data_IF_514559984230
#
_entry.id   IF_514559984230
#
_cell.length_a   1.000
_cell.length_b   1.000
_cell.length_c   1.000
_cell.angle_alpha   90.00
_cell.angle_beta   90.00
_cell.angle_gamma   90.00
#
_symmetry.space_group_name_H-M   'P 1'
#
loop_
_entity.id
_entity.type
_entity.pdbx_description
1 polymer ?
#
# COMPACT_ATOMS: atom_id res chain seq x y z
N UNK A 1 -6.41 -12.94 -8.49
CA UNK A 1 -5.83 -11.37 -9.78
C UNK A 1 -5.10 -10.83 -9.47
N UNK A 2 -4.21 -10.98 -9.99
CA UNK A 2 -3.08 -10.00 -10.03
C UNK A 2 -3.08 -8.48 -10.21
N UNK A 3 -2.73 -7.75 -9.38
CA UNK A 3 -2.78 -6.38 -9.79
C UNK A 3 -1.61 -5.62 -10.39
N UNK A 4 -1.44 -5.05 -11.80
CA UNK A 4 -0.65 -4.79 -12.53
C UNK A 4 -0.56 -3.40 -13.27
N UNK A 5 -1.63 -2.59 -12.44
CA UNK A 5 -1.68 -1.04 -12.80
C UNK A 5 -2.50 -0.20 -11.80
N UNK A 6 -2.41 0.89 -11.94
CA UNK A 6 -3.18 1.72 -10.76
C UNK A 6 -4.41 1.74 -10.78
N UNK A 7 -4.97 1.33 -12.20
CA UNK A 7 -6.19 1.64 -12.34
C UNK A 7 -6.93 0.21 -11.32
N UNK A 8 -6.28 -1.11 -11.82
CA UNK A 8 -7.05 -2.25 -10.82
C UNK A 8 -6.84 -2.64 -9.40
N UNK A 9 -5.07 -1.28 -8.77
CA UNK A 9 -4.51 -1.15 -7.56
C UNK A 9 -6.49 -0.08 -7.11
N UNK A 10 -6.64 0.71 -7.60
CA UNK A 10 -7.62 1.45 -7.15
C UNK A 10 -9.16 0.62 -6.73
N UNK A 11 -9.48 -0.12 -7.82
CA UNK A 11 -10.50 -1.19 -7.53
C UNK A 11 -10.36 -2.47 -6.89
N UNK A 12 -9.15 -2.31 -6.68
CA UNK A 12 -8.81 -3.67 -5.49
C UNK A 12 -9.18 -2.89 -4.09
N UNK A 13 -8.92 -1.42 -3.95
CA UNK A 13 -8.81 -1.10 -2.39
C UNK A 13 -10.33 -0.89 -2.08
N UNK A 14 -10.35 -1.26 -1.09
CA UNK A 14 -11.88 -1.39 -0.67
C UNK A 14 -11.56 -2.12 1.17
N UNK A 15 -12.73 -1.49 2.04
CA UNK A 15 -12.63 -1.78 3.36
C UNK A 15 -12.94 -3.25 3.50
N UNK A 16 -11.84 -4.19 4.34
CA UNK A 16 -11.65 -5.44 4.89
C UNK A 16 -10.74 -6.19 3.87
N UNK A 17 -9.93 -5.22 3.08
CA UNK A 17 -9.00 -5.53 2.02
C UNK A 17 -7.24 -5.98 2.84
N UNK A 18 -6.81 -6.42 2.94
CA UNK A 18 -5.45 -6.59 3.98
C UNK A 18 -4.50 -6.19 2.95
N UNK A 19 -3.28 -5.50 3.48
CA UNK A 19 -2.47 -5.31 2.97
C UNK A 19 -0.85 -5.40 3.49
N UNK A 20 -0.15 -5.91 3.49
CA UNK A 20 1.35 -6.43 3.94
C UNK A 20 2.49 -5.33 4.05
N UNK A 21 3.05 -4.71 4.39
CA UNK A 21 3.94 -3.96 4.36
C UNK A 21 5.40 -4.30 4.58
N UNK A 22 6.18 -3.81 3.20
CA UNK A 22 7.31 -5.40 3.69
C UNK A 22 8.07 -4.65 3.90
N UNK A 23 8.48 -3.42 3.29
CA UNK A 23 9.44 -2.00 3.48
C UNK A 23 9.27 -0.78 3.53
N UNK A 24 9.70 -0.20 4.67
CA UNK A 24 9.45 1.33 4.54
C UNK A 24 10.25 2.06 4.75
N UNK A 25 11.11 2.79 4.22
CA UNK A 25 11.92 3.45 4.38
C UNK A 25 12.41 4.60 5.11
N UNK A 26 11.49 4.89 5.18
CA UNK A 26 11.22 6.59 6.88
C UNK A 26 10.82 6.00 7.81
N UNK A 27 10.14 4.34 8.31
CA UNK A 27 9.63 4.08 9.57
C UNK A 27 9.63 2.30 9.01
N UNK A 28 11.18 2.02 9.13
CA UNK A 28 11.57 1.03 9.27
C UNK A 28 11.03 -0.48 9.91
N UNK A 29 10.32 -0.09 11.33
CA UNK A 29 10.24 -0.57 12.71
C UNK A 29 8.38 -0.63 11.89
N UNK A 30 8.07 0.08 11.46
CA UNK A 30 6.46 0.06 10.11
C UNK A 30 6.60 -0.92 8.95
N UNK A 31 7.90 -1.49 9.03
CA UNK A 31 8.48 -2.76 8.03
C UNK A 31 8.47 -3.86 8.45
N UNK A 32 8.50 -5.18 7.94
CA UNK A 32 8.99 -6.23 8.57
C UNK A 32 7.15 -7.49 8.29
N UNK A 33 6.85 -6.86 7.04
CA UNK A 33 5.55 -7.85 6.75
C UNK A 33 4.53 -7.89 7.52
N UNK A 34 3.95 -6.53 8.30
CA UNK A 34 3.17 -6.47 8.87
C UNK A 34 1.88 -6.30 8.03
N UNK A 35 0.90 -6.76 8.35
CA UNK A 35 -0.44 -7.05 7.61
C UNK A 35 -1.69 -6.09 8.34
N UNK A 36 -2.08 -5.04 7.27
CA UNK A 36 -2.74 -4.16 7.71
C UNK A 36 -4.14 -4.15 7.46
N UNK A 37 -5.12 -4.22 7.74
CA UNK A 37 -6.28 -4.35 7.15
C UNK A 37 -7.08 -2.57 6.28
N UNK A 38 -7.29 -2.26 5.77
CA UNK A 38 -7.88 -1.46 4.76
C UNK A 38 -9.29 -1.17 5.93
N UNK A 39 -9.21 -0.04 6.58
CA UNK A 39 -10.60 0.75 7.48
C UNK A 39 -11.64 1.14 6.69
N UNK A 40 -10.93 2.12 5.90
CA UNK A 40 -11.40 3.21 5.10
C UNK A 40 -10.59 3.58 3.45
N UNK A 41 -11.82 3.27 2.74
CA UNK A 41 -11.03 4.30 1.75
C UNK A 41 -11.82 5.66 1.32
N UNK A 42 -10.51 6.55 0.98
CA UNK A 42 -10.93 7.80 0.68
C UNK A 42 -10.21 7.67 -1.13
N UNK A 43 -10.97 9.10 -2.04
CA UNK A 43 -10.43 9.38 -3.21
C UNK A 43 -8.83 9.59 -3.60
N UNK A 44 -7.96 9.86 -2.51
CA UNK A 44 -6.50 10.14 -3.23
C UNK A 44 -5.75 9.56 -1.58
N UNK A 45 -6.42 8.55 -0.75
CA UNK A 45 -5.73 7.91 0.55
C UNK A 45 -6.33 6.99 0.82
N UNK A 46 -5.90 5.95 1.77
CA UNK A 46 -6.26 4.97 2.23
C UNK A 46 -6.12 5.03 3.89
N UNK A 47 -7.02 4.44 4.64
CA UNK A 47 -6.81 4.48 6.43
C UNK A 47 -6.65 3.08 6.51
N UNK A 48 -5.70 2.26 7.14
CA UNK A 48 -5.53 1.60 7.92
C UNK A 48 -5.36 0.82 9.50
N UNK A 49 -5.70 -0.09 9.80
CA UNK A 49 -6.09 0.07 11.33
C UNK A 49 -4.46 -0.39 11.97
N UNK A 50 -3.67 0.22 12.69
CA UNK A 50 -2.43 -0.61 13.34
C UNK A 50 -2.94 -0.86 14.66
N UNK A 51 -2.60 -1.36 15.62
CA UNK A 51 -2.37 -1.86 16.52
C UNK A 51 -3.79 -0.81 17.83
N UNK A 52 -5.04 -0.93 16.66
CA UNK A 52 -6.24 0.05 16.93
C UNK A 52 -5.95 1.26 16.94
N UNK A 53 -4.97 1.91 15.78
CA UNK A 53 -5.44 3.45 15.64
C UNK A 53 -4.93 3.41 14.52
N UNK A 54 -5.64 4.33 13.75
CA UNK A 54 -5.94 4.68 12.24
C UNK A 54 -4.47 5.33 12.26
N UNK A 55 -3.89 4.56 11.13
CA UNK A 55 -2.34 4.79 9.98
C UNK A 55 -2.97 5.37 8.96
N UNK A 56 -2.85 6.60 8.20
CA UNK A 56 -3.05 6.97 6.87
C UNK A 56 -1.77 6.71 6.00
N UNK A 57 -2.72 6.35 4.43
CA UNK A 57 -1.41 6.09 3.49
C UNK A 57 -2.07 6.86 2.37
N UNK A 58 -1.39 7.95 1.90
CA UNK A 58 -1.93 7.85 0.31
C UNK A 58 -1.67 7.18 -0.69
N UNK A 59 -2.52 7.25 -1.68
CA UNK A 59 -2.29 6.28 -2.40
C UNK A 59 -1.78 7.38 -3.79
N UNK A 60 -0.72 6.60 -3.95
CA UNK A 60 0.67 7.66 -4.82
C UNK A 60 0.24 7.67 -6.60
N UNK A 61 0.42 8.46 -7.21
CA UNK A 61 0.04 8.66 -8.36
C UNK A 61 0.99 7.33 -9.32
N UNK A 62 0.39 7.35 -10.49
CA UNK A 62 0.91 6.22 -11.58
C UNK A 62 2.49 6.23 -11.71
N UNK A 63 2.37 7.50 -11.83
CA UNK A 63 3.95 7.63 -12.02
C UNK A 63 5.19 7.12 -11.29
N UNK A 64 5.06 7.32 -9.92
CA UNK A 64 5.49 7.39 -8.80
C UNK A 64 5.14 6.00 -8.04
N UNK A 65 4.29 4.83 -8.87
CA UNK A 65 4.31 3.26 -8.44
C UNK A 65 4.67 2.34 -9.49
N UNK A 66 5.50 1.24 -9.22
CA UNK A 66 5.92 0.11 -9.92
C UNK A 66 4.65 -0.72 -9.57
N UNK A 67 4.53 -1.63 -10.14
CA UNK A 67 3.76 -3.05 -10.32
C UNK A 67 4.69 -4.03 -10.65
N UNK A 68 4.92 -4.83 -9.64
CA UNK A 68 6.15 -6.01 -9.68
C UNK A 68 5.23 -7.51 -10.20
N UNK A 69 5.61 -7.91 -11.07
CA UNK A 69 5.55 -9.71 -11.48
C UNK A 69 5.35 -10.56 -9.88
N UNK A 70 6.13 -10.16 -9.41
CA UNK A 70 5.74 -10.86 -8.02
C UNK A 70 4.36 -10.59 -7.10
N UNK A 71 3.69 -9.94 -7.77
CA UNK A 71 2.10 -8.90 -6.95
C UNK A 71 3.00 -7.91 -5.69
N UNK A 72 3.77 -7.63 -5.58
CA UNK A 72 4.23 -6.30 -4.77
C UNK A 72 4.19 -5.05 -5.60
N UNK A 73 4.06 -3.87 -5.06
CA UNK A 73 3.50 -2.35 -5.30
C UNK A 73 4.85 -2.05 -4.69
N UNK A 74 5.91 -1.48 -5.56
CA UNK A 74 7.04 -0.48 -5.02
C UNK A 74 6.80 0.98 -5.03
N UNK A 75 6.23 2.34 -4.13
CA UNK A 75 5.74 3.12 -4.24
C UNK A 75 7.49 4.18 -3.76
N UNK A 76 7.33 5.10 -4.96
CA UNK A 76 8.65 6.16 -4.61
C UNK A 76 7.43 7.36 -4.57
N UNK A 77 8.48 8.54 -3.14
CA UNK A 77 8.21 9.66 -2.89
C UNK A 77 9.44 10.99 -3.12
N UNK A 78 9.11 11.94 -4.29
CA UNK A 78 9.92 12.84 -4.77
C UNK A 78 10.74 11.64 -5.27
N UNK A 79 10.79 10.38 -5.93
CA UNK A 79 12.13 9.93 -6.85
C UNK A 79 12.69 8.78 -6.45
N UNK A 80 12.36 8.71 -4.98
CA UNK A 80 13.18 8.01 -3.86
C UNK A 80 12.24 7.23 -3.46
N UNK A 81 13.17 5.64 -3.56
CA UNK A 81 12.08 4.54 -2.80
C UNK A 81 11.38 4.50 -1.52
N UNK A 82 10.17 4.66 -1.24
CA UNK A 82 9.56 4.78 0.11
C UNK A 82 9.23 3.63 0.58
N UNK A 83 8.30 3.15 -0.15
CA UNK A 83 7.51 1.57 0.58
C UNK A 83 7.25 0.96 -0.50
N UNK A 84 7.04 -0.52 -0.02
CA UNK A 84 6.76 -1.76 -0.53
C UNK A 84 6.29 -2.36 -0.12
N UNK A 85 4.18 -2.90 -0.86
CA UNK A 85 3.31 -3.92 -0.34
C UNK A 85 2.98 -4.46 -0.81
N UNK A 86 2.82 -5.03 -0.49
CA UNK A 86 1.78 -6.39 -1.05
C UNK A 86 0.48 -6.73 -0.86
N UNK A 87 -0.39 -6.56 -1.74
CA UNK A 87 -1.89 -6.91 -1.45
C UNK A 87 -1.67 -8.40 -1.10
N UNK A 88 -2.77 -8.64 0.13
CA UNK A 88 -3.27 -10.30 0.42
C UNK A 88 -4.75 -10.74 -0.37
N UNK A 89 -4.71 -11.28 -1.34
CA UNK A 89 -5.89 -11.73 -2.50
C UNK A 89 -6.91 -12.92 -1.49
#
# INVERSE_FOLDING_TARGET
MTIKNMSQFKKWLEKGKEIQFIENTMKPEMAGGQIREINKVQTNAITTLVNGRDSWLDIPKAKDTKFNEDGTIDIYLNGNYWLKIKPII
#
